data_IF_785186474412
#
_entry.id   IF_785186474412
#
_cell.length_a   1.000
_cell.length_b   1.000
_cell.length_c   1.000
_cell.angle_alpha   90.00
_cell.angle_beta   90.00
_cell.angle_gamma   90.00
#
_symmetry.space_group_name_H-M   'P 1'
#
loop_
_entity.id
_entity.type
_entity.pdbx_description
1 polymer ?
#
# COMPACT_ATOMS: atom_id res chain seq x y z
N UNK A 1 1.78 14.53 -22.59
CA UNK A 1 1.60 13.15 -23.54
C UNK A 1 2.11 12.22 -22.99
N UNK A 2 1.26 10.85 -22.81
CA UNK A 2 1.36 10.19 -22.08
C UNK A 2 3.12 9.20 -22.19
N UNK A 3 3.63 8.45 -21.80
CA UNK A 3 4.93 7.96 -22.25
C UNK A 3 4.55 6.30 -22.73
N UNK A 4 4.75 6.03 -24.11
CA UNK A 4 4.58 4.68 -24.86
C UNK A 4 5.27 3.91 -24.56
N UNK A 5 6.84 4.28 -24.91
CA UNK A 5 8.06 3.55 -25.19
C UNK A 5 8.08 2.66 -25.82
N UNK A 6 8.11 2.97 -27.19
CA UNK A 6 7.45 1.74 -28.62
C UNK A 6 8.93 0.60 -28.57
N UNK A 7 10.05 1.13 -28.02
CA UNK A 7 11.24 -0.06 -28.20
C UNK A 7 10.69 -0.87 -27.57
N UNK A 8 9.93 -1.25 -26.25
CA UNK A 8 9.59 -1.84 -25.66
C UNK A 8 8.22 -2.73 -25.93
N UNK A 9 7.57 -2.19 -26.13
CA UNK A 9 6.09 -2.48 -27.11
C UNK A 9 6.33 -3.36 -28.49
N UNK A 10 7.78 -3.23 -29.21
CA UNK A 10 8.30 -4.05 -30.28
C UNK A 10 8.88 -5.51 -29.53
N UNK A 11 9.39 -5.36 -28.43
CA UNK A 11 9.83 -6.98 -28.04
C UNK A 11 8.60 -7.46 -27.49
N UNK A 12 7.67 -6.87 -26.76
CA UNK A 12 6.29 -7.55 -26.68
C UNK A 12 5.11 -7.70 -27.54
N UNK A 13 5.52 -7.49 -28.74
CA UNK A 13 4.34 -7.50 -29.69
C UNK A 13 3.49 -8.46 -29.71
N UNK A 14 4.18 -9.87 -29.84
CA UNK A 14 3.34 -11.22 -29.50
C UNK A 14 2.06 -11.00 -28.49
N UNK A 15 2.73 -10.49 -27.31
CA UNK A 15 1.75 -10.56 -26.16
C UNK A 15 0.08 -10.32 -26.52
N UNK A 16 -0.71 -10.96 -26.24
CA UNK A 16 -2.06 -11.02 -26.11
C UNK A 16 -2.48 -10.49 -24.62
N UNK A 17 -2.90 -9.34 -24.88
CA UNK A 17 -2.94 -8.74 -23.34
C UNK A 17 -4.26 -9.60 -22.78
N UNK A 18 -5.09 -9.03 -23.35
CA UNK A 18 -6.72 -10.20 -22.56
C UNK A 18 -6.19 -11.40 -22.32
N UNK A 19 -5.94 -12.39 -23.13
CA UNK A 19 -5.65 -13.75 -23.03
C UNK A 19 -4.07 -13.90 -21.96
N UNK A 20 -3.52 -12.81 -21.38
CA UNK A 20 -2.56 -12.73 -20.27
C UNK A 20 -3.35 -12.14 -19.11
N UNK A 21 -4.40 -11.56 -18.97
CA UNK A 21 -5.39 -11.49 -18.08
C UNK A 21 -6.06 -12.84 -17.50
N UNK A 22 -6.81 -13.29 -18.76
CA UNK A 22 -7.43 -14.02 -18.01
C UNK A 22 -6.89 -15.48 -17.80
N UNK A 23 -5.24 -15.52 -18.21
CA UNK A 23 -4.58 -16.54 -17.43
C UNK A 23 -4.31 -16.32 -16.48
N UNK A 24 -3.73 -14.77 -15.97
CA UNK A 24 -3.64 -14.16 -14.83
C UNK A 24 -4.57 -14.32 -12.92
N UNK A 25 -6.08 -14.04 -13.78
CA UNK A 25 -6.86 -14.53 -13.39
C UNK A 25 -6.65 -15.67 -11.87
N UNK A 26 -6.29 -16.59 -13.27
CA UNK A 26 -6.03 -18.74 -12.29
C UNK A 26 -5.13 -18.55 -11.51
N UNK A 27 -3.92 -18.01 -11.18
CA UNK A 27 -2.99 -17.63 -11.00
C UNK A 27 -2.53 -17.51 -9.74
N UNK A 28 -3.44 -16.71 -8.83
CA UNK A 28 -3.40 -16.41 -7.66
C UNK A 28 -3.45 -16.68 -6.12
N UNK A 29 -3.30 -18.04 -6.07
CA UNK A 29 -3.27 -18.94 -4.96
C UNK A 29 -1.84 -19.27 -4.59
N UNK A 30 -1.76 -19.64 -3.51
CA UNK A 30 -0.20 -20.22 -2.66
C UNK A 30 -0.09 -21.22 -3.17
N UNK A 31 0.51 -21.80 -4.62
CA UNK A 31 0.32 -23.13 -4.95
C UNK A 31 1.53 -22.64 -6.42
N UNK A 32 2.22 -24.27 -7.13
CA UNK A 32 2.51 -24.30 -7.96
C UNK A 32 1.79 -25.03 -9.06
N UNK A 33 0.28 -25.29 -8.26
CA UNK A 33 -0.41 -26.02 -9.55
C UNK A 33 -1.41 -24.94 -10.31
N UNK A 34 -0.99 -23.92 -11.17
CA UNK A 34 -1.25 -22.96 -11.79
C UNK A 34 0.16 -22.24 -12.92
N UNK A 35 -0.84 -22.14 -13.84
CA UNK A 35 0.19 -22.02 -15.10
C UNK A 35 1.67 -20.57 -14.91
N UNK A 36 1.26 -19.93 -14.12
CA UNK A 36 2.85 -18.77 -13.69
C UNK A 36 2.23 -18.09 -12.67
N UNK A 37 3.55 -17.56 -12.48
CA UNK A 37 3.11 -16.28 -11.71
C UNK A 37 2.58 -15.63 -11.73
N UNK A 38 1.83 -15.11 -10.75
CA UNK A 38 0.90 -13.64 -11.04
C UNK A 38 1.66 -12.48 -11.39
N UNK A 39 1.25 -11.37 -12.13
CA UNK A 39 1.54 -10.01 -11.93
C UNK A 39 0.37 -8.85 -11.55
N UNK A 40 0.54 -8.00 -11.21
CA UNK A 40 -0.25 -6.86 -11.04
C UNK A 40 0.86 -5.27 -11.41
N UNK A 41 -0.24 -4.40 -11.38
CA UNK A 41 0.60 -3.18 -11.41
C UNK A 41 0.04 -1.82 -9.97
N UNK A 42 0.85 -1.08 -9.48
CA UNK A 42 0.30 -0.52 -8.34
C UNK A 42 0.73 1.07 -8.94
N UNK A 43 -0.09 1.48 -9.95
CA UNK A 43 0.67 3.03 -10.13
C UNK A 43 -0.65 3.81 -9.06
N UNK A 44 -0.14 5.67 -8.60
CA UNK A 44 -0.32 6.02 -7.50
C UNK A 44 -0.77 7.29 -8.22
N UNK A 45 -0.54 8.16 -7.45
CA UNK A 45 -1.10 9.68 -8.25
C UNK A 45 0.23 10.25 -8.85
N UNK A 46 1.67 10.11 -8.55
CA UNK A 46 2.66 11.06 -8.69
C UNK A 46 3.19 10.12 -10.18
N UNK A 47 2.62 8.66 -10.73
CA UNK A 47 2.81 7.70 -11.60
C UNK A 47 1.68 8.88 -12.77
N UNK A 48 0.35 8.88 -12.36
CA UNK A 48 -0.54 9.19 -13.31
C UNK A 48 0.26 11.05 -13.46
N UNK A 49 0.60 11.54 -12.60
CA UNK A 49 1.05 13.12 -12.90
C UNK A 49 2.01 12.75 -14.21
N UNK A 50 3.48 12.54 -14.22
CA UNK A 50 4.08 11.74 -15.23
C UNK A 50 3.97 11.53 -16.26
N UNK A 51 3.31 10.30 -15.89
CA UNK A 51 2.97 9.70 -17.36
C UNK A 51 1.83 10.56 -18.12
N UNK A 52 1.19 11.21 -17.66
CA UNK A 52 0.30 12.12 -18.31
C UNK A 52 1.20 13.49 -18.58
N UNK A 53 1.91 13.64 -18.31
CA UNK A 53 2.34 15.03 -18.62
C UNK A 53 2.01 16.01 -17.74
N UNK A 54 0.88 16.07 -16.66
CA UNK A 54 0.38 17.60 -16.16
C UNK A 54 0.84 17.94 -15.02
N UNK A 55 1.14 19.07 -15.26
CA UNK A 55 1.61 20.19 -14.39
C UNK A 55 1.87 20.17 -12.98
N UNK A 56 0.18 20.24 -12.14
CA UNK A 56 -0.62 20.89 -11.61
C UNK A 56 -0.80 19.45 -10.48
N UNK A 57 -0.46 19.47 -9.45
CA UNK A 57 -1.49 18.17 -8.56
C UNK A 57 -1.69 18.98 -7.85
N UNK A 58 -2.17 20.35 -7.30
CA UNK A 58 -3.31 20.70 -6.28
C UNK A 58 -4.45 20.22 -6.80
N UNK A 59 -5.06 20.69 -8.18
CA UNK A 59 -6.28 20.64 -8.83
C UNK A 59 -6.56 19.28 -8.88
N UNK A 60 -5.69 18.89 -9.16
CA UNK A 60 -6.07 17.02 -8.97
C UNK A 60 -6.64 16.29 -7.41
N UNK A 61 -6.24 16.81 -6.48
CA UNK A 61 -6.84 16.51 -4.91
C UNK A 61 -7.97 17.40 -4.94
N UNK A 62 -8.54 18.40 -5.64
CA UNK A 62 -9.30 19.76 -4.88
C UNK A 62 -10.34 19.53 -5.53
N UNK A 63 -10.51 19.14 -7.31
CA UNK A 63 -11.41 19.55 -8.37
C UNK A 63 -11.61 17.34 -8.88
N UNK A 64 -12.64 17.18 -8.27
CA UNK A 64 -13.35 15.55 -8.95
C UNK A 64 -13.09 15.62 -10.19
N UNK A 65 -13.80 16.39 -10.73
CA UNK A 65 -14.13 16.66 -12.45
C UNK A 65 -13.36 16.18 -13.30
N UNK A 66 -11.91 17.37 -12.51
CA UNK A 66 -10.55 16.83 -13.60
C UNK A 66 -10.04 15.34 -13.19
N UNK A 67 -10.15 15.08 -11.46
CA UNK A 67 -9.71 13.78 -11.54
C UNK A 67 -9.97 12.72 -12.13
N UNK A 68 -11.11 12.52 -12.29
CA UNK A 68 -12.57 11.75 -13.17
C UNK A 68 -11.92 11.51 -14.71
N UNK A 69 -12.13 12.77 -14.91
CA UNK A 69 -11.37 12.99 -16.58
C UNK A 69 -9.96 12.34 -16.52
N UNK A 70 -9.37 12.66 -15.98
CA UNK A 70 -7.45 12.05 -16.24
C UNK A 70 -7.91 10.89 -15.92
N UNK A 71 -8.66 10.17 -14.68
CA UNK A 71 -8.68 8.52 -14.78
C UNK A 71 -9.60 8.01 -15.82
N UNK A 72 -9.99 8.48 -16.76
CA UNK A 72 -10.36 7.91 -17.67
C UNK A 72 -9.85 8.06 -18.81
N UNK A 73 -8.60 9.15 -19.40
CA UNK A 73 -7.46 9.26 -20.00
C UNK A 73 -6.75 8.28 -19.85
N UNK A 74 -6.38 7.84 -18.88
CA UNK A 74 -5.12 6.81 -18.03
C UNK A 74 -5.70 5.25 -18.45
N UNK A 75 -6.93 5.51 -17.99
CA UNK A 75 -7.80 4.01 -18.47
C UNK A 75 -7.63 3.46 -20.00
N UNK A 76 -8.00 4.64 -20.69
CA UNK A 76 -8.31 4.38 -22.03
C UNK A 76 -6.64 3.83 -22.97
N UNK A 77 -5.67 4.49 -22.57
CA UNK A 77 -4.30 4.86 -22.99
C UNK A 77 -4.05 3.06 -21.90
N UNK A 78 -3.99 2.83 -20.72
CA UNK A 78 -3.95 1.22 -20.35
C UNK A 78 -4.70 0.30 -20.69
N UNK A 79 -5.74 0.32 -20.96
CA UNK A 79 -6.61 -0.55 -21.52
C UNK A 79 -6.26 -1.22 -22.83
N UNK A 80 -5.92 0.04 -23.98
CA UNK A 80 -5.43 -0.24 -25.02
C UNK A 80 -3.70 -0.87 -25.32
N UNK A 81 -2.95 -0.87 -24.12
CA UNK A 81 -1.28 -0.82 -24.05
C UNK A 81 -1.65 -2.17 -23.29
N UNK A 82 -1.64 -2.26 -22.00
CA UNK A 82 -1.55 -3.36 -21.21
C UNK A 82 -3.17 -4.23 -20.69
N UNK A 83 -4.46 -3.82 -21.82
CA UNK A 83 -5.34 -4.43 -20.86
C UNK A 83 -6.24 -4.59 -20.05
N UNK A 84 -5.55 -3.55 -19.04
CA UNK A 84 -6.30 -3.05 -18.26
C UNK A 84 -6.84 -1.79 -17.41
N UNK A 85 -7.60 -1.92 -17.24
CA UNK A 85 -7.82 -0.42 -16.53
C UNK A 85 -7.46 0.10 -15.15
N UNK A 86 -6.76 1.02 -14.66
CA UNK A 86 -6.27 1.05 -13.50
C UNK A 86 -6.76 2.16 -12.44
N UNK A 87 -7.59 3.07 -12.56
CA UNK A 87 -8.47 3.71 -11.89
C UNK A 87 -10.05 3.83 -11.81
N UNK A 88 -10.65 4.20 -11.03
CA UNK A 88 -12.30 4.64 -10.59
C UNK A 88 -12.28 5.91 -11.33
N UNK A 89 -13.48 6.29 -12.19
CA UNK A 89 -13.90 7.43 -12.96
C UNK A 89 -14.94 7.65 -12.28
N UNK A 90 -14.99 7.65 -10.92
CA UNK A 90 -16.02 7.84 -10.25
C UNK A 90 -15.47 8.21 -8.96
N UNK A 91 -14.43 9.11 -8.43
CA UNK A 91 -14.04 9.01 -7.26
C UNK A 91 -14.71 9.31 -6.22
N UNK A 92 -14.45 9.74 -4.91
CA UNK A 92 -15.15 10.00 -3.79
C UNK A 92 -14.48 11.79 -3.62
N UNK A 93 -15.27 12.43 -3.29
CA UNK A 93 -14.98 13.95 -2.70
C UNK A 93 -14.70 14.25 -1.73
N UNK A 94 -14.81 13.12 -0.22
CA UNK A 94 -15.07 13.32 0.86
C UNK A 94 -14.32 12.19 1.46
N UNK A 95 -13.66 12.48 2.68
CA UNK A 95 -12.98 11.11 3.21
C UNK A 95 -13.66 11.15 4.68
N UNK A 96 -13.04 10.01 5.19
CA UNK A 96 -13.87 9.94 6.94
C UNK A 96 -12.56 10.15 7.57
N UNK A 97 -12.77 10.83 8.56
CA UNK A 97 -11.30 11.01 9.42
C UNK A 97 -10.51 10.05 9.01
N UNK A 98 -8.89 10.51 9.17
CA UNK A 98 -7.85 8.95 9.78
C UNK A 98 -7.76 9.44 11.17
N UNK A 99 -6.51 8.50 11.49
CA UNK A 99 -6.42 7.77 13.28
C UNK A 99 -5.65 9.31 13.21
N UNK A 100 -4.64 9.62 12.29
CA UNK A 100 -3.61 10.92 12.75
C UNK A 100 -4.53 12.44 13.36
N UNK A 101 -5.64 12.36 12.63
CA UNK A 101 -6.52 13.42 13.09
C UNK A 101 -6.69 13.43 14.18
N UNK A 102 -6.57 12.75 14.72
CA UNK A 102 -6.98 12.76 16.24
C UNK A 102 -6.41 12.97 16.94
N UNK A 103 -4.98 13.66 16.76
CA UNK A 103 -3.73 13.58 17.25
C UNK A 103 -3.17 14.85 16.48
N UNK A 104 -4.67 16.16 15.94
CA UNK A 104 -4.26 16.80 15.53
C UNK A 104 -3.57 16.82 13.96
N UNK A 105 -2.96 15.78 13.89
CA UNK A 105 -2.16 16.07 12.04
C UNK A 105 -3.23 16.08 11.21
N UNK A 106 -2.54 17.14 10.19
CA UNK A 106 -3.69 17.21 9.17
C UNK A 106 -2.87 17.28 8.25
N UNK A 107 -3.62 17.29 6.83
CA UNK A 107 -2.43 16.63 5.58
C UNK A 107 -2.06 18.21 5.01
N UNK A 108 -1.19 18.86 4.81
CA UNK A 108 -0.90 20.02 4.03
C UNK A 108 -0.58 19.43 2.47
N UNK A 109 -1.47 20.53 1.58
CA UNK A 109 -1.59 20.30 0.28
C UNK A 109 -0.89 21.20 -0.84
N UNK A 110 -0.10 20.98 -1.32
CA UNK A 110 0.91 21.85 -1.60
C UNK A 110 1.24 21.51 -3.63
N UNK A 111 1.28 22.61 -4.25
CA UNK A 111 1.72 22.12 -5.90
C UNK A 111 3.12 21.64 -5.88
N UNK A 112 2.77 20.36 -7.18
CA UNK A 112 3.64 19.64 -7.58
C UNK A 112 4.29 18.68 -6.10
N UNK A 113 3.43 18.58 -5.59
CA UNK A 113 3.63 17.35 -3.89
C UNK A 113 2.25 16.68 -4.01
N UNK A 114 2.75 15.41 -3.11
CA UNK A 114 1.11 14.59 -2.59
C UNK A 114 1.23 15.46 -1.59
N UNK A 115 -0.06 15.09 -1.01
CA UNK A 115 -0.49 15.71 0.76
C UNK A 115 0.80 15.08 1.74
N UNK A 116 0.99 15.65 2.01
CA UNK A 116 1.46 15.55 3.69
C UNK A 116 1.21 15.72 4.90
N UNK A 117 1.20 14.91 6.00
CA UNK A 117 0.78 15.45 7.19
C UNK A 117 2.22 16.05 7.81
N UNK A 118 1.68 16.73 8.69
CA UNK A 118 2.53 18.06 9.44
C UNK A 118 2.56 17.69 10.65
N UNK A 119 3.55 17.74 11.53
CA UNK A 119 3.58 17.25 12.79
C UNK A 119 3.37 18.38 13.36
N UNK A 120 2.64 18.30 14.73
CA UNK A 120 1.96 19.22 15.64
C UNK A 120 2.68 19.50 16.64
N UNK A 121 3.74 18.70 17.27
CA UNK A 121 4.50 19.92 18.00
C UNK A 121 5.83 19.12 18.37
N UNK A 122 6.82 19.92 19.03
CA UNK A 122 8.11 19.42 19.60
C UNK A 122 8.56 19.23 20.86
N UNK A 123 6.94 19.79 21.79
CA UNK A 123 6.86 20.50 22.82
C UNK A 123 6.34 19.18 23.70
N UNK A 124 7.25 18.13 24.52
CA UNK A 124 6.21 17.31 25.55
C UNK A 124 4.61 17.52 26.17
N UNK A 125 4.88 18.57 26.90
CA UNK A 125 3.95 18.91 27.58
C UNK A 125 2.83 19.70 26.71
N UNK A 126 2.88 20.15 25.54
CA UNK A 126 1.68 20.23 24.63
C UNK A 126 1.22 18.99 23.96
N UNK A 127 2.51 18.16 23.48
CA UNK A 127 1.95 16.64 23.19
C UNK A 127 1.36 15.90 24.21
N UNK A 128 1.68 16.05 25.65
CA UNK A 128 0.59 15.31 26.54
C UNK A 128 -1.02 15.35 26.77
N UNK A 129 -0.75 17.44 26.49
CA UNK A 129 -2.10 17.75 25.93
C UNK A 129 -3.31 17.28 24.81
N UNK A 130 -2.65 17.30 23.37
CA UNK A 130 -2.99 16.35 22.92
C UNK A 130 -3.71 14.86 22.81
N UNK A 131 -2.55 14.31 23.28
CA UNK A 131 -3.04 12.36 24.13
C UNK A 131 -4.49 12.96 25.60
N UNK A 132 -4.61 13.70 26.09
CA UNK A 132 -5.59 14.18 26.60
C UNK A 132 -6.72 13.89 26.25
N UNK A 133 -6.65 15.00 25.14
CA UNK A 133 -7.85 15.23 24.01
C UNK A 133 -8.22 14.32 23.08
N UNK A 134 -7.43 13.49 22.78
CA UNK A 134 -7.17 11.93 21.79
C UNK A 134 -8.00 11.09 22.93
N UNK A 135 -8.01 10.70 24.28
CA UNK A 135 -8.28 9.65 24.95
C UNK A 135 -9.88 10.08 25.44
N UNK A 136 -10.03 11.82 25.49
CA UNK A 136 -11.46 11.76 26.02
C UNK A 136 -12.53 12.18 24.51
N UNK A 137 -11.56 12.15 23.47
CA UNK A 137 -12.81 12.14 22.19
C UNK A 137 -13.59 11.47 22.19
N UNK A 138 -14.77 11.33 21.85
CA UNK A 138 -16.27 9.99 21.29
C UNK A 138 -16.02 10.15 19.95
N UNK A 139 -15.16 9.03 19.37
CA UNK A 139 -14.66 8.58 18.10
C UNK A 139 -16.37 8.47 17.29
N UNK A 140 -17.30 8.13 18.06
CA UNK A 140 -18.51 8.15 16.96
C UNK A 140 -18.97 9.64 16.31
N UNK A 141 -19.08 10.46 17.53
CA UNK A 141 -19.12 11.41 16.44
C UNK A 141 -17.86 12.07 15.72
N UNK A 142 -16.65 11.82 16.12
CA UNK A 142 -15.92 12.24 15.37
C UNK A 142 -14.89 11.53 14.18
N UNK A 143 -15.83 10.53 13.58
CA UNK A 143 -14.88 9.60 12.63
C UNK A 143 -15.06 9.91 11.56
N UNK A 144 -17.07 10.47 11.00
CA UNK A 144 -17.56 10.78 10.12
C UNK A 144 -17.72 11.77 10.21
N UNK A 145 -17.49 12.83 9.06
CA UNK A 145 -17.81 14.22 9.16
C UNK A 145 -19.06 13.95 8.33
N UNK A 146 -19.66 15.19 8.84
CA UNK A 146 -21.35 15.29 7.99
C UNK A 146 -21.55 15.42 6.25
N UNK A 147 -20.49 16.30 5.84
CA UNK A 147 -20.18 16.25 4.34
C UNK A 147 -19.75 14.50 3.73
N UNK A 148 -19.36 13.97 4.30
CA UNK A 148 -18.91 12.34 4.01
C UNK A 148 -20.39 11.32 4.36
N UNK A 149 -20.96 11.91 5.27
CA UNK A 149 -22.24 11.17 5.38
C UNK A 149 -23.18 11.37 4.29
N UNK A 150 -22.92 12.69 3.93
CA UNK A 150 -24.23 13.12 2.94
C UNK A 150 -23.74 13.24 1.35
N UNK A 151 -22.36 12.58 1.35
CA UNK A 151 -22.14 12.24 0.03
C UNK A 151 -22.06 10.26 0.24
N UNK A 152 -22.14 9.46 0.91
CA UNK A 152 -22.81 8.57 1.20
C UNK A 152 -23.91 7.88 1.11
N UNK A 153 -24.72 9.06 1.74
CA UNK A 153 -26.27 8.94 1.66
C UNK A 153 -26.59 9.19 -0.07
N UNK A 154 -25.68 9.85 -0.49
CA UNK A 154 -26.13 10.80 -1.90
C UNK A 154 -25.89 8.90 -2.93
N UNK A 155 -24.71 8.49 -2.50
CA UNK A 155 -24.13 7.35 -3.67
C UNK A 155 -25.29 6.07 -3.22
N UNK A 156 -25.62 6.04 -2.01
CA UNK A 156 -26.43 5.06 -1.71
C UNK A 156 -27.94 4.90 -2.40
N UNK A 157 -27.90 6.15 -2.45
CA UNK A 157 -29.78 6.35 -3.24
C UNK A 157 -29.29 6.11 -4.96
N UNK A 158 -28.14 6.49 -5.33
CA UNK A 158 -27.90 6.50 -6.59
C UNK A 158 -27.83 5.16 -6.80
N UNK A 159 -27.70 4.08 -6.06
CA UNK A 159 -27.22 2.53 -6.04
C UNK A 159 -26.20 2.21 -6.76
N UNK A 160 -25.03 3.08 -6.13
CA UNK A 160 -23.45 3.22 -6.57
C UNK A 160 -22.95 1.97 -5.72
N UNK A 161 -21.44 2.30 -5.29
CA UNK A 161 -21.12 1.25 -5.02
C UNK A 161 -20.04 2.26 -3.42
N UNK A 162 -20.75 1.30 -2.62
CA UNK A 162 -19.92 2.22 -1.62
C UNK A 162 -18.58 1.71 -1.30
N UNK A 163 -17.68 2.30 -0.38
CA UNK A 163 -16.58 1.43 0.51
C UNK A 163 -17.06 0.43 1.37
N UNK A 164 -15.55 -0.59 1.74
CA UNK A 164 -15.90 -1.13 2.71
C UNK A 164 -15.05 -0.67 3.66
N UNK A 165 -15.23 0.14 4.98
CA UNK A 165 -13.93 0.67 5.88
C UNK A 165 -13.47 -0.10 6.83
N UNK A 166 -13.10 0.57 7.52
CA UNK A 166 -12.19 -0.24 8.61
C UNK A 166 -11.32 -1.11 8.33
N UNK A 167 -10.50 -1.41 7.03
CA UNK A 167 -9.93 -2.56 6.73
C UNK A 167 -8.99 -2.17 6.80
N UNK A 168 -8.16 -1.33 7.03
CA UNK A 168 -6.61 -1.11 7.08
C UNK A 168 -6.20 0.33 7.60
N UNK A 169 -5.02 0.37 7.95
CA UNK A 169 -4.47 2.18 7.65
C UNK A 169 -2.62 2.12 8.02
N UNK A 170 -2.52 3.00 8.09
CA UNK A 170 -1.07 3.61 7.83
C UNK A 170 -0.58 2.61 9.90
N UNK A 171 0.91 2.17 9.57
CA UNK A 171 1.28 1.16 11.19
C UNK A 171 1.80 2.40 11.60
N UNK A 172 2.02 1.96 13.05
CA UNK A 172 2.50 2.81 13.87
C UNK A 172 3.58 3.58 14.02
N UNK A 173 4.72 3.02 13.47
CA UNK A 173 6.04 3.65 13.47
C UNK A 173 5.66 5.01 12.37
N UNK A 174 4.80 4.87 11.23
CA UNK A 174 4.34 6.44 10.13
C UNK A 174 3.87 6.98 11.20
N UNK A 175 2.54 6.13 11.80
CA UNK A 175 1.93 7.34 12.14
C UNK A 175 1.96 8.18 13.96
N UNK A 176 3.55 7.42 14.33
CA UNK A 176 4.18 8.19 15.08
C UNK A 176 4.96 9.47 14.66
N UNK A 177 5.70 9.01 13.81
CA UNK A 177 6.64 9.73 12.48
C UNK A 177 5.81 10.65 11.54
N UNK A 178 4.46 11.16 11.75
CA UNK A 178 3.55 11.73 11.20
C UNK A 178 3.47 12.65 12.03
N UNK A 179 2.91 12.35 13.31
CA UNK A 179 2.34 13.18 14.22
C UNK A 179 3.47 13.82 14.86
N UNK A 180 4.65 13.29 15.36
CA UNK A 180 5.92 13.72 16.29
C UNK A 180 6.66 13.58 15.01
N UNK A 181 7.14 14.51 14.44
CA UNK A 181 8.39 14.46 13.22
C UNK A 181 9.87 13.88 14.09
N UNK A 182 10.11 12.86 12.56
CA UNK A 182 10.85 11.42 12.88
C UNK A 182 12.13 11.83 14.14
N UNK A 183 12.87 13.16 13.97
CA UNK A 183 14.35 13.17 14.80
C UNK A 183 14.15 13.43 16.41
N UNK A 184 12.65 14.31 16.37
CA UNK A 184 12.16 14.87 17.99
C UNK A 184 11.00 13.22 18.04
N UNK A 185 11.17 12.29 17.56
CA UNK A 185 10.19 11.12 18.06
C UNK A 185 11.47 10.27 18.54
N UNK A 186 12.70 9.92 17.77
CA UNK A 186 13.43 9.19 18.18
C UNK A 186 14.54 9.82 19.59
N UNK A 187 14.28 11.01 19.51
CA UNK A 187 14.60 11.14 20.29
C UNK A 187 13.89 11.16 22.26
N UNK A 188 12.75 11.35 21.68
CA UNK A 188 11.59 11.25 23.14
C UNK A 188 11.69 10.03 23.52
N UNK A 189 11.65 9.10 22.52
CA UNK A 189 11.64 7.60 22.40
C UNK A 189 12.59 6.89 24.29
N UNK A 190 13.58 8.36 24.23
CA UNK A 190 14.48 7.73 25.58
C UNK A 190 14.42 9.21 26.93
N UNK A 191 14.40 10.18 25.93
CA UNK A 191 14.34 11.14 27.27
C UNK A 191 12.60 11.29 27.76
N UNK A 192 11.42 10.56 27.33
CA UNK A 192 10.53 10.84 27.73
C UNK A 192 9.56 9.68 27.50
N UNK A 193 10.22 8.20 27.63
CA UNK A 193 9.87 7.07 27.79
C UNK A 193 8.11 6.59 28.53
N UNK A 194 7.76 7.60 29.32
CA UNK A 194 6.58 7.14 29.59
C UNK A 194 5.43 7.84 28.94
N UNK A 195 5.82 8.70 28.48
CA UNK A 195 4.78 9.93 27.30
C UNK A 195 5.23 8.84 25.97
N UNK A 196 5.67 8.14 25.93
CA UNK A 196 5.74 7.79 24.74
C UNK A 196 5.10 6.45 24.74
N UNK A 197 5.52 5.97 25.93
CA UNK A 197 4.60 4.89 26.09
C UNK A 197 2.76 4.86 26.29
N UNK A 198 2.49 5.97 26.61
CA UNK A 198 1.44 6.42 27.01
C UNK A 198 0.82 6.26 25.57
N UNK A 199 1.34 7.52 24.61
CA UNK A 199 1.19 7.31 23.29
C UNK A 199 0.65 5.92 22.34
N UNK A 200 1.88 5.23 22.69
CA UNK A 200 1.62 3.91 21.90
C UNK A 200 0.07 3.40 22.76
N UNK A 201 0.10 3.23 24.01
CA UNK A 201 -1.60 2.62 24.34
C UNK A 201 -2.82 3.46 23.69
N UNK A 202 -2.62 4.41 23.92
CA UNK A 202 -3.72 5.32 23.39
C UNK A 202 -3.82 5.16 22.10
N UNK A 203 -2.99 5.27 20.99
CA UNK A 203 -2.63 4.84 19.90
C UNK A 203 -3.31 3.19 19.45
N UNK A 204 -3.04 2.47 20.60
CA UNK A 204 -3.32 0.64 19.73
C UNK A 204 -4.85 0.90 20.30
N UNK A 205 -5.55 1.46 21.48
CA UNK A 205 -6.80 1.57 21.50
C UNK A 205 -7.37 1.90 20.78
N UNK A 206 -7.64 3.37 20.21
CA UNK A 206 -8.26 4.44 19.47
C UNK A 206 -8.11 4.04 17.86
N UNK A 207 -6.92 3.21 17.79
CA UNK A 207 -6.78 2.28 16.46
C UNK A 207 -7.67 1.24 15.86
N UNK A 208 -8.37 0.57 17.40
CA UNK A 208 -9.10 -0.90 17.52
C UNK A 208 -10.68 -0.30 17.18
N UNK A 209 -10.91 0.86 18.37
CA UNK A 209 -12.27 1.30 18.63
C UNK A 209 -12.90 2.27 17.23
N UNK A 210 -11.72 3.16 16.82
CA UNK A 210 -12.30 3.40 15.72
C UNK A 210 -12.32 2.71 14.07
N UNK A 211 -11.84 1.83 13.73
CA UNK A 211 -12.01 0.93 12.50
C UNK A 211 -13.24 -0.04 13.03
N UNK A 212 -13.41 -0.43 14.34
CA UNK A 212 -14.59 -1.07 14.47
C UNK A 212 -15.86 0.04 14.59
N UNK A 213 -15.74 0.95 14.44
CA UNK A 213 -16.90 1.83 14.17
C UNK A 213 -17.37 2.43 12.43
N UNK A 214 -16.08 2.35 12.17
CA UNK A 214 -15.93 2.69 10.32
C UNK A 214 -16.61 1.09 10.02
N UNK A 215 -16.03 -0.02 10.30
CA UNK A 215 -16.67 -1.32 10.17
C UNK A 215 -18.20 -1.46 10.14
N UNK A 216 -18.40 -1.09 11.31
CA UNK A 216 -19.84 -0.98 11.87
C UNK A 216 -21.11 -0.25 10.70
N UNK A 217 -20.38 0.98 10.91
CA UNK A 217 -21.09 1.85 9.70
C UNK A 217 -21.07 1.56 8.08
N UNK A 218 -20.20 0.76 7.39
CA UNK A 218 -20.24 0.50 6.37
C UNK A 218 -20.42 -1.30 6.23
N UNK A 219 -20.97 -2.25 7.34
CA UNK A 219 -21.24 -3.01 7.58
C UNK A 219 -20.33 -4.08 7.37
N UNK A 220 -18.89 -3.51 7.24
CA UNK A 220 -17.83 -4.81 7.39
C UNK A 220 -17.59 -5.91 7.98
N UNK A 221 -18.24 -6.93 7.65
CA UNK A 221 -18.07 -8.12 8.79
C UNK A 221 -16.54 -9.36 8.81
N UNK A 222 -16.27 -8.75 7.67
CA UNK A 222 -14.81 -9.71 6.97
C UNK A 222 -13.73 -9.23 7.53
N UNK A 223 -13.23 -10.03 8.82
CA UNK A 223 -12.13 -10.15 9.40
C UNK A 223 -11.02 -10.01 7.92
N UNK A 224 -9.93 -9.35 8.69
CA UNK A 224 -8.76 -8.93 8.24
C UNK A 224 -8.04 -7.54 8.19
N UNK A 225 -6.61 -7.29 7.99
CA UNK A 225 -6.30 -6.28 7.98
C UNK A 225 -5.00 -5.44 7.12
N UNK A 226 -5.13 -4.10 6.58
CA UNK A 226 -3.85 -3.86 6.06
C UNK A 226 -3.55 -2.85 6.44
N UNK A 227 -1.64 -2.78 6.62
CA UNK A 227 -0.98 -1.95 7.23
C UNK A 227 -0.20 -1.28 6.38
N UNK A 228 0.01 -0.04 5.67
CA UNK A 228 1.19 0.51 5.45
C UNK A 228 2.15 1.23 6.92
N UNK A 229 3.28 0.89 6.57
CA UNK A 229 4.34 0.99 7.37
C UNK A 229 5.55 1.22 7.33
N UNK A 230 6.07 2.89 6.01
CA UNK A 230 6.95 2.97 5.72
C UNK A 230 8.15 3.60 6.52
N UNK A 231 7.78 4.20 7.46
CA UNK A 231 8.83 4.27 8.25
C UNK A 231 9.36 3.95 9.45
N UNK A 232 8.91 2.37 9.36
CA UNK A 232 9.41 1.64 10.28
C UNK A 232 10.90 1.29 10.65
N UNK A 233 11.60 1.26 9.34
CA UNK A 233 12.78 0.87 9.47
C UNK A 233 13.78 1.97 10.18
N UNK A 234 13.14 2.87 10.80
CA UNK A 234 13.73 3.84 11.82
C UNK A 234 13.99 3.24 13.15
N UNK A 235 12.92 2.73 13.28
CA UNK A 235 13.37 1.84 14.76
C UNK A 235 14.34 0.46 14.76
N UNK A 236 15.21 0.10 15.72
CA UNK A 236 15.86 -0.73 16.04
C UNK A 236 14.70 -1.86 16.37
N UNK A 237 14.91 -3.51 16.43
CA UNK A 237 14.38 -4.04 16.71
C UNK A 237 13.87 -4.33 18.16
N UNK A 238 14.83 -3.07 18.97
CA UNK A 238 14.40 -3.21 20.17
C UNK A 238 12.82 -2.27 20.11
N UNK A 239 13.53 -1.02 20.03
CA UNK A 239 12.35 -0.09 19.79
C UNK A 239 10.62 -0.46 19.25
N UNK A 240 11.25 -0.93 18.28
CA UNK A 240 9.86 -1.92 17.31
C UNK A 240 9.21 -1.95 18.37
N UNK A 241 10.17 -3.62 19.16
CA UNK A 241 8.93 -4.52 19.84
C UNK A 241 8.54 -3.74 21.26
N UNK A 242 9.05 -2.51 21.36
CA UNK A 242 8.66 -1.62 22.92
C UNK A 242 7.74 -0.84 22.22
N UNK A 243 7.19 -0.44 21.09
CA UNK A 243 6.44 0.95 20.84
C UNK A 243 5.29 0.54 19.92
N UNK A 244 6.34 -0.39 18.45
CA UNK A 244 5.10 -0.31 17.67
C UNK A 244 4.77 -2.06 17.65
N UNK A 245 5.25 -3.29 17.98
CA UNK A 245 4.56 -4.23 18.18
C UNK A 245 3.52 -4.84 18.97
N UNK A 246 3.40 -3.93 20.00
CA UNK A 246 2.32 -4.34 20.94
C UNK A 246 1.49 -3.30 20.29
N UNK A 247 1.19 -1.90 19.45
CA UNK A 247 -0.02 -1.61 18.72
C UNK A 247 -0.35 -2.58 17.87
N UNK A 248 0.63 -2.80 16.62
CA UNK A 248 0.16 -3.84 15.61
C UNK A 248 -0.70 -5.17 16.49
N UNK A 249 -0.10 -6.00 17.58
CA UNK A 249 -0.45 -7.07 18.25
C UNK A 249 -1.97 -6.91 18.75
N UNK A 250 -2.50 -5.74 19.46
CA UNK A 250 -3.65 -5.50 19.76
C UNK A 250 -4.60 -5.17 18.34
N UNK A 251 -4.02 -4.24 17.54
CA UNK A 251 -4.99 -4.32 16.50
C UNK A 251 -5.31 -5.38 15.45
N UNK A 252 -3.99 -6.71 15.16
CA UNK A 252 -4.80 -7.57 14.32
C UNK A 252 -5.44 -8.86 15.48
N UNK A 253 -5.02 -8.57 16.55
CA UNK A 253 -5.91 -9.20 17.16
C UNK A 253 -7.73 -9.22 17.26
N UNK A 254 -7.62 -7.96 16.98
CA UNK A 254 -9.32 -7.49 17.23
C UNK A 254 -9.42 -7.49 15.93
N UNK A 255 -9.23 -7.14 14.95
CA UNK A 255 -9.69 -6.96 13.87
C UNK A 255 -9.18 -8.17 11.92
N UNK A 256 -8.18 -8.76 12.76
CA UNK A 256 -7.81 -9.38 11.85
C UNK A 256 -7.51 -10.56 12.78
N UNK A 257 -8.06 -11.40 13.57
CA UNK A 257 -7.75 -12.94 14.23
C UNK A 257 -7.71 -13.77 13.95
N UNK A 258 -7.20 -15.11 14.30
CA UNK A 258 -7.04 -16.41 13.58
C UNK A 258 -5.86 -16.09 12.40
N UNK A 259 -6.72 -17.15 11.61
CA UNK A 259 -6.17 -17.02 10.22
C UNK A 259 -6.51 -15.91 8.99
N UNK A 260 -7.23 -14.74 9.87
CA UNK A 260 -7.39 -13.73 9.14
C UNK A 260 -6.67 -13.65 8.18
N UNK A 261 -6.88 -12.81 6.69
CA UNK A 261 -5.65 -11.59 6.26
C UNK A 261 -5.03 -10.70 6.88
N UNK A 262 -3.92 -10.64 6.82
CA UNK A 262 -2.38 -9.98 7.27
C UNK A 262 -1.83 -9.68 6.51
N UNK A 263 -1.73 -8.06 5.84
CA UNK A 263 -1.17 -7.27 4.91
C UNK A 263 -0.24 -6.89 5.10
N UNK A 264 1.02 -6.57 4.83
CA UNK A 264 2.11 -5.54 5.30
C UNK A 264 2.83 -4.88 4.34
N UNK A 265 2.41 -3.45 3.97
CA UNK A 265 3.29 -2.56 2.85
C UNK A 265 4.20 -1.69 3.57
N UNK A 266 5.62 -1.97 3.07
CA UNK A 266 6.82 -0.83 3.32
C UNK A 266 7.74 -0.47 2.60
N UNK A 267 8.42 0.66 2.08
CA UNK A 267 8.36 0.71 1.11
C UNK A 267 10.05 1.05 1.70
N UNK A 268 10.18 0.95 3.43
CA UNK A 268 11.60 1.23 3.42
C UNK A 268 12.76 0.03 3.83
N UNK A 269 13.83 -0.45 3.96
CA UNK A 269 14.51 -1.07 4.09
C UNK A 269 14.81 -1.92 5.51
N UNK A 270 13.25 -2.48 5.59
CA UNK A 270 12.80 -3.09 6.86
C UNK A 270 13.51 -4.12 7.24
N UNK A 271 14.18 -4.93 6.59
CA UNK A 271 14.68 -6.55 6.52
C UNK A 271 14.59 -7.10 7.95
N UNK A 272 15.81 -5.78 8.72
CA UNK A 272 16.07 -6.62 10.19
C UNK A 272 14.76 -6.74 10.99
N UNK A 273 13.30 -6.20 10.86
CA UNK A 273 12.09 -6.56 11.55
C UNK A 273 11.52 -7.47 11.48
N UNK A 274 11.96 -8.12 9.99
CA UNK A 274 11.16 -9.53 9.22
C UNK A 274 10.22 -10.59 10.48
N UNK A 275 11.38 -10.95 10.96
CA UNK A 275 10.91 -11.72 12.02
C UNK A 275 9.89 -11.54 12.99
N UNK A 276 9.90 -10.22 13.39
CA UNK A 276 8.73 -9.46 14.12
C UNK A 276 7.44 -9.69 13.68
N UNK A 277 7.46 -9.43 12.01
CA UNK A 277 6.38 -9.48 11.05
C UNK A 277 6.05 -10.47 11.40
N UNK A 278 6.40 -11.53 10.89
CA UNK A 278 6.23 -13.09 11.11
C UNK A 278 5.41 -13.51 12.16
N UNK A 279 5.96 -13.27 13.41
CA UNK A 279 5.55 -13.20 14.82
C UNK A 279 4.09 -12.74 15.03
N UNK A 280 4.06 -11.64 14.10
CA UNK A 280 2.62 -10.93 14.56
C UNK A 280 1.36 -11.47 13.31
N UNK A 281 2.09 -12.76 12.91
CA UNK A 281 0.88 -13.25 11.60
C UNK A 281 1.01 -12.91 10.46
N UNK A 282 1.49 -11.69 10.04
CA UNK A 282 1.33 -11.19 8.82
C UNK A 282 2.17 -12.28 7.44
N UNK A 283 1.31 -12.72 6.62
CA UNK A 283 1.60 -13.28 5.79
C UNK A 283 1.46 -13.04 4.13
N UNK A 284 1.02 -11.75 4.11
CA UNK A 284 0.97 -10.97 3.00
C UNK A 284 1.85 -9.58 2.90
N UNK A 285 2.99 -9.78 1.93
CA UNK A 285 3.77 -8.21 2.12
C UNK A 285 4.15 -7.92 0.82
N UNK A 286 4.21 -6.99 1.16
CA UNK A 286 5.21 -5.87 -0.45
C UNK A 286 6.29 -4.46 0.59
N UNK A 287 7.09 -5.17 0.18
CA UNK A 287 8.72 -4.97 0.48
C UNK A 287 9.58 -3.97 -0.25
N UNK A 288 9.94 -2.97 0.48
CA UNK A 288 11.02 -2.18 -0.30
C UNK A 288 12.09 -2.70 -1.16
N UNK A 289 12.62 -2.41 -2.14
CA UNK A 289 13.34 -3.11 -2.79
C UNK A 289 14.80 -3.56 -2.55
N UNK A 290 15.12 -2.64 -1.51
CA UNK A 290 16.18 -3.51 -0.55
C UNK A 290 15.99 -4.47 -0.07
N UNK A 291 14.63 -4.75 0.49
CA UNK A 291 14.68 -6.13 1.18
C UNK A 291 14.57 -7.38 -0.16
N UNK A 292 15.31 -8.05 -0.02
CA UNK A 292 15.41 -9.27 -1.08
C UNK A 292 14.67 -9.94 -0.87
N UNK A 293 14.03 -10.51 -2.32
CA UNK A 293 13.16 -11.47 -2.23
C UNK A 293 13.49 -12.77 -1.35
N UNK A 294 14.65 -13.82 -1.78
CA UNK A 294 14.89 -14.39 -0.67
C UNK A 294 14.72 -14.52 0.66
N UNK A 295 15.21 -13.36 1.05
CA UNK A 295 15.60 -13.08 2.76
C UNK A 295 14.30 -13.03 3.18
N UNK A 296 13.35 -12.53 2.04
CA UNK A 296 11.94 -12.20 2.74
C UNK A 296 11.14 -13.73 2.72
N UNK A 297 11.36 -14.35 1.73
CA UNK A 297 11.23 -16.32 1.57
C UNK A 297 12.09 -16.75 2.92
N UNK A 298 13.03 -16.55 3.09
CA UNK A 298 13.99 -17.21 4.17
C UNK A 298 13.19 -17.27 5.53
N UNK A 299 12.92 -15.90 5.45
CA UNK A 299 12.44 -14.79 7.01
C UNK A 299 10.97 -15.15 7.02
N UNK A 300 10.69 -15.30 6.39
CA UNK A 300 8.59 -15.46 5.87
C UNK A 300 8.55 -17.06 5.23
N UNK A 301 8.66 -18.01 5.48
CA UNK A 301 8.42 -19.05 4.50
C UNK A 301 7.23 -19.59 3.63
N UNK A 302 6.03 -19.21 4.50
CA UNK A 302 4.33 -19.22 3.76
C UNK A 302 4.17 -17.76 3.79
N UNK A 303 4.80 -16.96 3.84
CA UNK A 303 3.92 -15.40 2.88
C UNK A 303 3.83 -15.52 1.83
N UNK A 304 2.90 -14.72 1.15
CA UNK A 304 2.91 -14.11 -0.20
C UNK A 304 3.45 -12.75 -0.79
N UNK A 305 4.46 -13.26 -1.20
CA UNK A 305 5.00 -11.99 -1.72
C UNK A 305 4.40 -11.33 -3.06
N UNK A 306 4.31 -10.26 -3.11
CA UNK A 306 4.12 -8.72 -3.43
C UNK A 306 5.49 -7.98 -4.23
N UNK A 307 6.34 -8.35 -4.96
CA UNK A 307 7.52 -7.97 -5.44
C UNK A 307 7.96 -8.92 -6.36
N UNK A 308 9.21 -8.39 -5.87
CA UNK A 308 10.09 -7.45 -5.80
C UNK A 308 11.01 -6.66 -6.84
N UNK A 309 10.37 -6.62 -7.76
CA UNK A 309 11.05 -5.74 -9.16
C UNK A 309 11.19 -4.09 -8.34
N UNK A 310 12.48 -3.46 -8.33
CA UNK A 310 12.78 -2.39 -8.06
C UNK A 310 12.02 -1.32 -9.00
N UNK A 311 10.80 -0.13 -8.92
CA UNK A 311 10.42 0.48 -9.12
C UNK A 311 11.02 1.39 -10.34
N UNK A 312 12.82 1.91 -9.89
CA UNK A 312 13.48 2.47 -10.62
C UNK A 312 14.33 1.69 -11.82
N UNK A 313 14.21 0.21 -11.43
CA UNK A 313 14.72 -0.34 -12.84
C UNK A 313 13.78 -0.24 -13.28
N UNK A 314 12.45 -0.80 -13.75
CA UNK A 314 11.32 -1.21 -14.04
C UNK A 314 11.11 -0.01 -15.35
N UNK A 315 11.43 1.32 -14.50
CA UNK A 315 11.62 2.78 -15.11
C UNK A 315 12.76 3.11 -16.14
N UNK A 316 13.90 2.53 -15.57
CA UNK A 316 15.23 2.92 -16.02
C UNK A 316 16.31 2.21 -16.60
N UNK A 317 16.43 0.94 -16.59
CA UNK A 317 17.20 -0.18 -16.87
C UNK A 317 16.12 -0.62 -18.10
N UNK A 318 17.86 -1.51 -18.71
CA UNK A 318 17.28 -1.87 -20.15
C UNK A 318 16.13 -3.38 -20.15
N UNK A 319 15.98 -3.76 -21.36
CA UNK A 319 15.29 -4.89 -21.29
C UNK A 319 15.29 -6.08 -20.34
N UNK A 320 16.89 -6.35 -21.04
CA UNK A 320 17.51 -7.71 -20.23
C UNK A 320 17.76 -7.35 -18.81
N UNK A 321 18.01 -6.52 -17.75
CA UNK A 321 18.03 -6.20 -17.06
C UNK A 321 16.62 -6.48 -16.11
N UNK A 322 15.54 -5.37 -16.93
CA UNK A 322 14.23 -5.99 -15.96
C UNK A 322 14.13 -7.81 -16.02
N UNK A 323 14.29 -8.08 -17.39
CA UNK A 323 14.13 -9.69 -17.62
C UNK A 323 14.84 -11.05 -16.07
N UNK A 324 16.24 -10.33 -16.55
CA UNK A 324 16.98 -10.69 -15.32
C UNK A 324 17.05 -10.75 -13.59
N UNK A 325 16.07 -9.77 -13.22
CA UNK A 325 15.84 -9.24 -12.15
C UNK A 325 14.23 -10.05 -11.23
N UNK A 326 13.43 -10.19 -12.55
CA UNK A 326 12.22 -11.23 -12.97
C UNK A 326 12.29 -12.19 -12.34
N UNK A 327 13.58 -13.16 -13.36
CA UNK A 327 14.05 -14.12 -13.10
C UNK A 327 14.71 -14.79 -11.88
N UNK A 328 15.13 -13.50 -11.03
CA UNK A 328 15.89 -14.04 -10.19
C UNK A 328 15.12 -13.77 -9.22
N UNK A 329 14.11 -13.23 -8.26
CA UNK A 329 12.86 -12.94 -7.92
C UNK A 329 12.28 -14.37 -7.93
N UNK A 330 11.61 -14.69 -9.25
CA UNK A 330 11.07 -15.68 -9.13
C UNK A 330 11.91 -17.21 -8.96
N UNK A 331 13.42 -17.21 -8.96
CA UNK A 331 13.83 -18.41 -8.75
C UNK A 331 14.25 -18.38 -6.73
N UNK A 332 14.54 -17.46 -6.61
CA UNK A 332 14.11 -17.14 -5.23
C UNK A 332 12.71 -17.31 -3.92
N UNK A 333 12.08 -16.90 -4.43
CA UNK A 333 10.99 -16.81 -3.81
C UNK A 333 9.76 -17.30 -4.30
N UNK A 334 9.63 -17.03 -5.46
CA UNK A 334 8.54 -17.71 -6.76
C UNK A 334 8.40 -18.97 -6.69
N UNK A 335 9.74 -19.98 -7.03
CA UNK A 335 9.85 -21.31 -7.39
C UNK A 335 8.98 -21.94 -6.40
N UNK A 336 8.44 -22.05 -5.07
CA UNK A 336 7.42 -22.60 -4.59
C UNK A 336 6.45 -22.65 -4.33
N UNK A 337 5.87 -21.16 -5.40
CA UNK A 337 4.57 -20.51 -4.77
C UNK A 337 4.82 -19.27 -4.03
N UNK A 338 3.75 -18.65 -3.92
CA UNK A 338 3.59 -17.45 -3.07
C UNK A 338 4.89 -16.59 -3.09
N UNK A 339 4.45 -16.33 -4.76
CA UNK A 339 5.26 -14.64 -5.26
C UNK A 339 4.30 -13.98 -6.76
N UNK A 340 3.95 -12.95 -6.33
CA UNK A 340 3.04 -11.94 -7.35
C UNK A 340 4.16 -11.02 -8.44
N UNK A 341 4.45 -11.37 -9.38
CA UNK A 341 5.26 -10.17 -9.87
C UNK A 341 4.81 -8.86 -9.60
N UNK A 342 5.17 -7.76 -8.80
CA UNK A 342 4.66 -6.39 -8.99
C UNK A 342 6.05 -5.57 -8.46
N UNK A 343 5.78 -3.99 -8.90
CA UNK A 343 7.13 -3.28 -8.32
C UNK A 343 7.37 -3.81 -6.66
N UNK A 344 8.06 -3.05 -5.70
CA UNK A 344 8.29 -2.89 -4.66
C UNK A 344 8.32 -1.87 -4.11
N UNK A 345 6.75 -1.51 -4.00
CA UNK A 345 6.11 -0.23 -3.45
C UNK A 345 5.19 0.21 -4.98
N UNK A 346 5.16 1.32 -5.01
CA UNK A 346 4.40 1.58 -6.10
C UNK A 346 4.87 1.60 -7.33
N UNK A 347 4.14 1.83 -9.01
CA UNK A 347 5.16 2.21 -9.89
C UNK A 347 5.98 3.41 -9.73
N UNK A 348 6.94 3.37 -9.86
CA UNK A 348 8.05 4.68 -10.33
C UNK A 348 7.20 5.29 -11.49
N UNK A 349 6.83 7.26 -10.83
CA UNK A 349 6.71 7.78 -11.97
C UNK A 349 7.41 8.29 -13.05
N UNK A 350 6.75 8.09 -14.05
CA UNK A 350 7.34 7.98 -15.32
C UNK A 350 7.56 6.99 -16.31
N UNK A 351 7.02 5.80 -15.51
CA UNK A 351 7.24 4.31 -15.99
C UNK A 351 6.04 4.04 -17.23
N UNK A 352 6.43 3.56 -18.38
CA UNK A 352 5.57 3.75 -19.07
C UNK A 352 4.75 2.86 -19.66
N UNK A 353 3.95 2.05 -20.62
CA UNK A 353 3.02 1.35 -21.01
C UNK A 353 3.60 0.29 -21.76
N UNK A 354 4.70 0.54 -21.94
CA UNK A 354 5.94 0.00 -22.97
C UNK A 354 6.33 -1.06 -21.99
N UNK A 355 7.31 -0.37 -20.89
CA UNK A 355 7.99 -1.19 -19.88
C UNK A 355 6.92 -1.79 -19.29
N UNK A 356 5.46 -1.70 -18.87
CA UNK A 356 5.06 -2.57 -18.44
C UNK A 356 4.17 -3.88 -18.79
N UNK A 357 4.29 -3.47 -20.39
CA UNK A 357 3.91 -4.84 -21.41
C UNK A 357 5.16 -5.63 -21.39
N UNK A 358 6.18 -5.37 -21.69
CA UNK A 358 7.57 -5.71 -21.77
C UNK A 358 7.53 -6.72 -20.33
N UNK A 359 7.22 -6.67 -19.06
CA UNK A 359 6.64 -6.86 -17.82
C UNK A 359 6.07 -7.84 -17.65
N UNK A 360 4.42 -8.04 -18.91
CA UNK A 360 3.99 -8.70 -18.90
C UNK A 360 4.36 -9.95 -19.34
N UNK A 361 5.11 -9.94 -20.37
CA UNK A 361 5.76 -10.79 -22.03
C UNK A 361 6.93 -12.28 -20.79
N UNK A 362 7.24 -10.97 -20.15
CA UNK A 362 8.91 -11.57 -19.01
C UNK A 362 7.91 -12.71 -17.97
N UNK A 363 7.01 -12.27 -17.45
CA UNK A 363 6.13 -13.18 -16.33
C UNK A 363 4.90 -13.78 -17.22
N UNK A 364 4.88 -13.86 -18.48
CA UNK A 364 4.40 -14.91 -19.31
C UNK A 364 5.23 -16.03 -19.64
N UNK A 365 6.46 -15.95 -19.97
CA UNK A 365 7.09 -16.84 -21.10
C UNK A 365 8.43 -17.29 -19.92
N UNK A 366 9.01 -16.55 -18.96
CA UNK A 366 9.92 -16.63 -17.71
C UNK A 366 9.65 -17.49 -16.58
N UNK A 367 8.27 -17.36 -16.14
CA UNK A 367 8.03 -17.59 -14.41
C UNK A 367 6.57 -18.09 -14.46
N UNK A 368 6.98 -19.65 -15.49
CA UNK A 368 5.65 -20.49 -15.63
C UNK A 368 6.43 -21.87 -14.74
N UNK A 369 4.97 -22.03 -13.97
CA UNK A 369 5.30 -23.45 -13.73
C UNK A 369 5.06 -24.71 -14.06
N UNK A 370 5.59 -26.43 -14.03
CA UNK A 370 5.71 -26.96 -14.64
C UNK A 370 4.25 -27.58 -14.60
N UNK A 371 3.72 -27.79 -15.41
CA UNK A 371 1.98 -28.32 -15.23
C UNK A 371 2.07 -29.73 -15.48
N UNK A 372 1.59 -30.72 -14.54
CA UNK A 372 1.92 -32.25 -14.15
C UNK A 372 0.98 -32.38 -15.30
N UNK A 373 1.59 -33.52 -16.31
CA UNK A 373 0.23 -33.89 -17.15
C UNK A 373 0.41 -33.27 -18.71
N UNK A 374 0.95 -32.24 -19.05
CA UNK A 374 1.40 -31.91 -20.61
C UNK A 374 2.71 -32.36 -20.75
N UNK A 375 2.87 -33.49 -21.65
CA UNK A 375 3.88 -33.99 -22.22
C UNK A 375 3.52 -33.74 -23.71
#
# INVERSE_FOLDING_TARGET
MAIIERDFLALAQELNAEAFWEENALCHEFTTAKPRCPLSFSPDDHWVFEFMGVPSTLRYYQDKVYRDDLHSQVNEITQEYVGQAFFDEDTWEQQPKRIENLFQCEFSYKEGSTPWLTPVTKDPDEFAEILDQAESTDLREWSLPEAYLEEWERRKAAGKPLPMLGTGSRGPATIMTSVIEPTTLLLWLYDYPTLMARFRDVLAEKMVAFNQILRAFSGNDEPGWWITDDNCALFSPKLYREYCFPVLEKVLNVLAPGDARRYQHSDSAMGHLLNQQYELGIREVNYGPEVDAGLIREKMPDAYIYGQMPPFLLRNGNSEEIRQRVIDDFKKAGASGGLRVTTAGSLAAGTGVGRMRWLMWVVQNECRYPMEGVQ
#
